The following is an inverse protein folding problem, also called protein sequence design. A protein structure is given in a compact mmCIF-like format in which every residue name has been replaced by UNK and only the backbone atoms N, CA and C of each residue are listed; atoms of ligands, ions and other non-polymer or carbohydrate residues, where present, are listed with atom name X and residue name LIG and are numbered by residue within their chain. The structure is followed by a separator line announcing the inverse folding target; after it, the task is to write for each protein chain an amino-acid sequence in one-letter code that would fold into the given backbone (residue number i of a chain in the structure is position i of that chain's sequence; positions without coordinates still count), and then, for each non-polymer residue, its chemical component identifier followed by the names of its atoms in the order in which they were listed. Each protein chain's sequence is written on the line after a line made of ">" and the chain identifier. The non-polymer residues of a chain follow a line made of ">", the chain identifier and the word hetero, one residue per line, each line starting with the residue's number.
data_IF_466539271388
#
_entry.id   IF_466539271388
#
_cell.length_a   1.000
_cell.length_b   1.000
_cell.length_c   1.000
_cell.angle_alpha   90.00
_cell.angle_beta   90.00
_cell.angle_gamma   90.00
#
_symmetry.space_group_name_H-M   'P 1'
#
loop_
_entity.id
_entity.type
_entity.pdbx_description
1 polymer ?
#
# COMPACT_ATOMS: atom_id res chain seq x y z
N UNK A 1 75.74 -27.60 33.80
CA UNK A 1 74.68 -28.28 33.77
C UNK A 1 73.92 -27.75 32.73
N UNK A 2 73.45 -28.32 31.74
CA UNK A 2 72.15 -27.55 30.69
C UNK A 2 72.71 -26.91 29.24
N UNK A 3 72.89 -27.81 28.54
CA UNK A 3 73.21 -26.72 26.84
C UNK A 3 70.97 -26.56 26.71
N UNK A 4 71.46 -25.61 26.29
CA UNK A 4 70.03 -24.85 25.18
C UNK A 4 70.15 -25.90 23.79
N UNK A 5 68.59 -25.82 23.80
CA UNK A 5 68.18 -26.86 22.52
C UNK A 5 67.58 -25.09 21.33
N UNK A 6 68.08 -25.11 20.35
CA UNK A 6 67.75 -24.31 19.22
C UNK A 6 67.68 -24.77 17.71
N UNK A 7 66.36 -25.56 17.64
CA UNK A 7 66.15 -26.27 16.31
C UNK A 7 65.93 -25.18 15.11
N UNK A 8 66.89 -25.07 14.01
CA UNK A 8 66.42 -24.16 13.03
C UNK A 8 65.65 -25.09 11.97
N UNK A 9 64.62 -24.53 11.87
CA UNK A 9 63.84 -24.88 10.42
C UNK A 9 64.86 -24.38 8.92
N UNK A 10 65.52 -25.43 8.69
CA UNK A 10 65.69 -25.72 7.18
C UNK A 10 65.07 -25.34 6.25
N UNK A 11 64.28 -23.71 5.46
CA UNK A 11 63.76 -23.87 4.16
C UNK A 11 64.62 -24.50 2.88
N UNK A 12 64.26 -25.52 2.36
CA UNK A 12 65.38 -25.97 1.57
C UNK A 12 64.53 -24.82 -0.08
N UNK A 13 65.13 -24.08 -0.64
CA UNK A 13 64.79 -23.54 -2.02
C UNK A 13 65.49 -24.09 -2.58
N UNK A 14 64.69 -25.15 -3.40
CA UNK A 14 65.08 -26.33 -5.09
C UNK A 14 65.60 -24.83 -5.63
N UNK A 15 66.04 -25.05 -6.31
CA UNK A 15 66.68 -24.02 -7.58
C UNK A 15 66.39 -25.15 -9.18
N UNK A 16 65.18 -24.87 -9.66
CA UNK A 16 64.79 -25.63 -10.79
C UNK A 16 65.37 -25.26 -11.99
N UNK A 17 66.12 -25.38 -12.79
CA UNK A 17 66.75 -24.69 -13.74
C UNK A 17 66.84 -26.07 -15.01
N UNK A 18 66.48 -25.77 -15.92
CA UNK A 18 66.09 -26.41 -17.43
C UNK A 18 65.39 -27.46 -17.89
N UNK A 19 64.08 -27.22 -18.25
CA UNK A 19 62.74 -28.04 -18.86
C UNK A 19 61.98 -27.26 -18.95
N UNK A 20 61.37 -26.75 -20.18
CA UNK A 20 59.77 -26.23 -20.48
C UNK A 20 59.21 -26.67 -19.98
N UNK A 21 59.13 -28.61 -19.65
CA UNK A 21 58.06 -29.05 -18.47
C UNK A 21 57.68 -28.43 -16.78
N UNK A 22 59.03 -27.40 -16.50
CA UNK A 22 58.82 -26.66 -15.11
C UNK A 22 58.63 -25.94 -15.01
N UNK A 23 58.71 -24.87 -15.97
CA UNK A 23 58.17 -23.46 -16.40
C UNK A 23 56.29 -23.60 -16.33
N UNK A 24 55.72 -24.93 -17.29
CA UNK A 24 54.82 -25.14 -17.33
C UNK A 24 53.81 -25.11 -15.83
N UNK A 25 54.49 -26.07 -15.10
CA UNK A 25 53.98 -26.37 -13.50
C UNK A 25 53.64 -25.09 -12.65
N UNK A 26 54.29 -24.20 -13.34
CA UNK A 26 54.55 -23.30 -12.59
C UNK A 26 53.59 -22.48 -12.69
N UNK A 27 53.58 -21.87 -14.16
CA UNK A 27 52.47 -20.80 -14.62
C UNK A 27 51.00 -21.50 -14.35
N UNK A 28 51.07 -22.97 -14.09
CA UNK A 28 49.72 -23.86 -13.98
C UNK A 28 49.13 -23.40 -12.74
N UNK A 29 50.22 -23.44 -11.81
CA UNK A 29 50.18 -23.08 -9.92
C UNK A 29 49.59 -21.92 -10.18
N UNK A 30 50.36 -20.86 -10.29
CA UNK A 30 50.04 -19.63 -10.28
C UNK A 30 48.41 -19.05 -11.02
N UNK A 31 48.04 -19.44 -11.75
CA UNK A 31 46.56 -19.63 -12.70
C UNK A 31 45.46 -19.64 -11.76
N UNK A 32 46.25 -21.38 -11.24
CA UNK A 32 44.79 -22.07 -10.31
C UNK A 32 44.84 -21.34 -9.38
N UNK A 33 45.88 -20.53 -8.14
CA UNK A 33 45.57 -20.06 -7.33
C UNK A 33 44.67 -18.61 -8.09
N UNK A 34 45.19 -18.12 -9.06
CA UNK A 34 44.46 -16.99 -9.20
C UNK A 34 42.80 -17.45 -9.42
N UNK A 35 42.71 -18.39 -10.28
CA UNK A 35 41.22 -18.67 -10.67
C UNK A 35 40.09 -19.13 -9.05
N UNK A 36 40.85 -19.48 -8.02
CA UNK A 36 40.82 -20.20 -6.69
C UNK A 36 40.50 -17.96 -5.89
N UNK A 37 41.72 -17.80 -6.09
CA UNK A 37 40.95 -16.05 -5.74
C UNK A 37 39.65 -15.38 -6.19
N UNK A 38 39.81 -15.65 -7.33
CA UNK A 38 38.58 -15.01 -8.39
C UNK A 38 37.11 -16.24 -7.72
N UNK A 39 37.20 -17.20 -7.75
CA UNK A 39 36.26 -17.96 -7.57
C UNK A 39 35.60 -17.48 -5.93
N UNK A 40 37.10 -17.23 -5.30
CA UNK A 40 36.60 -17.01 -3.28
C UNK A 40 35.98 -15.20 -3.38
N UNK A 41 36.43 -14.53 -4.18
CA UNK A 41 35.60 -12.99 -3.88
C UNK A 41 34.15 -13.49 -4.75
N UNK A 42 34.08 -13.77 -5.91
CA UNK A 42 32.29 -13.84 -6.25
C UNK A 42 31.75 -14.37 -5.55
N UNK A 43 32.20 -15.45 -4.79
CA UNK A 43 31.78 -16.30 -3.81
C UNK A 43 30.80 -15.37 -2.45
N UNK A 44 32.18 -14.40 -1.93
CA UNK A 44 31.67 -13.99 -0.88
C UNK A 44 30.59 -12.39 -1.22
N UNK A 45 31.09 -11.88 -2.43
CA UNK A 45 30.55 -10.51 -2.86
C UNK A 45 29.21 -11.44 -3.11
N UNK A 46 28.66 -12.02 -4.18
CA UNK A 46 27.51 -13.08 -4.30
C UNK A 46 26.62 -13.41 -2.98
N UNK A 47 27.66 -13.56 -1.57
CA UNK A 47 26.32 -13.97 -0.17
C UNK A 47 26.51 -12.75 0.16
N UNK A 48 26.58 -11.71 0.80
CA UNK A 48 26.63 -10.50 0.90
C UNK A 48 25.04 -9.99 -0.01
N UNK A 49 25.73 -9.70 -1.60
CA UNK A 49 24.24 -9.50 -2.52
C UNK A 49 22.97 -9.69 -1.98
N UNK A 50 23.19 -11.67 -1.97
CA UNK A 50 21.72 -12.01 -1.59
C UNK A 50 21.73 -11.94 -0.52
N UNK A 51 21.81 -11.59 0.73
CA UNK A 51 21.31 -10.92 1.71
C UNK A 51 21.07 -9.58 1.94
N UNK A 52 21.30 -9.01 0.72
CA UNK A 52 21.27 -7.57 0.88
C UNK A 52 20.02 -7.43 0.43
N UNK A 53 19.80 -8.43 -0.68
CA UNK A 53 18.29 -8.61 -1.77
C UNK A 53 17.51 -8.83 -0.26
N UNK A 54 17.47 -9.72 -0.02
CA UNK A 54 16.36 -10.51 1.25
C UNK A 54 16.57 -9.44 2.40
N UNK A 55 17.15 -8.47 2.58
CA UNK A 55 16.98 -6.92 3.28
C UNK A 55 16.26 -5.83 3.06
N UNK A 56 15.96 -5.95 1.74
CA UNK A 56 15.90 -5.02 0.96
C UNK A 56 14.33 -5.38 0.79
N UNK A 57 14.29 -6.36 0.40
CA UNK A 57 12.74 -6.64 0.40
C UNK A 57 11.80 -7.26 1.64
N UNK A 58 12.50 -7.82 2.56
CA UNK A 58 12.13 -7.46 4.26
C UNK A 58 11.71 -6.17 4.32
N UNK A 59 12.24 -4.85 4.29
CA UNK A 59 12.48 -3.72 4.66
C UNK A 59 11.14 -2.86 4.11
N UNK A 60 11.00 -3.43 2.31
CA UNK A 60 9.93 -2.94 1.48
C UNK A 60 8.61 -3.44 2.49
N UNK A 61 8.21 -4.66 2.73
CA UNK A 61 6.82 -5.37 2.98
C UNK A 61 6.66 -4.98 4.27
N UNK A 62 7.73 -4.59 5.30
CA UNK A 62 7.46 -4.02 6.30
C UNK A 62 6.93 -2.63 6.41
N UNK A 63 7.44 -1.55 6.04
CA UNK A 63 7.64 -0.20 5.24
C UNK A 63 6.19 -0.23 5.23
N UNK A 64 5.32 -1.40 4.02
CA UNK A 64 4.07 -0.96 3.43
C UNK A 64 2.75 -1.76 4.34
N UNK A 65 3.67 -2.93 5.02
CA UNK A 65 2.81 -3.28 6.00
C UNK A 65 2.17 -2.63 7.08
N UNK A 66 3.10 -1.54 7.97
CA UNK A 66 3.16 -0.99 9.09
C UNK A 66 2.28 0.50 8.28
N UNK A 67 3.11 0.66 7.27
CA UNK A 67 2.83 2.42 7.12
C UNK A 67 0.71 2.13 6.93
N UNK A 68 0.25 1.18 6.98
CA UNK A 68 -1.35 0.76 6.38
C UNK A 68 -2.01 1.29 7.85
N UNK A 69 -1.30 1.38 9.13
CA UNK A 69 -2.27 2.18 9.92
C UNK A 69 -2.11 3.21 10.21
N UNK A 70 -1.01 4.34 9.67
CA UNK A 70 -0.96 5.84 9.42
C UNK A 70 -2.04 6.30 8.90
N UNK A 71 -2.67 8.02 8.93
CA UNK A 71 -2.08 8.37 10.76
C UNK A 71 -2.30 7.63 12.14
N UNK A 72 -3.75 7.53 11.97
CA UNK A 72 -4.30 7.27 12.64
C UNK A 72 -3.54 6.11 14.10
N UNK A 73 -2.95 5.24 13.93
CA UNK A 73 -2.34 3.77 14.78
C UNK A 73 -0.78 3.95 14.43
N UNK A 74 -0.43 5.24 15.12
CA UNK A 74 1.54 4.73 15.14
C UNK A 74 1.95 4.16 15.54
N UNK A 75 1.35 3.35 17.34
CA UNK A 75 2.17 2.58 17.71
C UNK A 75 2.23 1.31 17.03
N UNK A 76 0.81 1.20 16.39
CA UNK A 76 0.09 -0.21 15.92
C UNK A 76 1.48 -0.31 14.44
N UNK A 77 1.29 0.60 13.53
CA UNK A 77 2.31 0.89 12.25
C UNK A 77 3.57 0.30 13.18
N UNK A 78 4.04 0.93 14.33
CA UNK A 78 5.48 -0.26 14.61
C UNK A 78 5.25 -1.70 14.87
N UNK A 79 4.42 -1.49 15.39
CA UNK A 79 4.48 -3.03 15.87
C UNK A 79 4.05 -4.04 14.69
N UNK A 80 3.38 -3.81 13.54
CA UNK A 80 2.77 -4.47 12.38
C UNK A 80 3.98 -4.31 11.67
N UNK A 81 4.63 -3.50 11.64
CA UNK A 81 5.89 -3.42 10.13
C UNK A 81 7.58 -4.20 11.10
N UNK A 82 7.07 -4.12 12.49
CA UNK A 82 8.08 -5.66 13.30
C UNK A 82 7.71 -6.87 13.20
N UNK A 83 6.63 -7.30 12.70
CA UNK A 83 5.90 -8.20 12.68
C UNK A 83 6.14 -9.29 11.55
N UNK A 84 5.96 -8.10 10.32
CA UNK A 84 6.14 -8.29 8.92
C UNK A 84 7.74 -8.13 8.11
N UNK A 85 8.90 -7.48 9.20
CA UNK A 85 9.99 -7.76 9.40
C UNK A 85 10.47 -9.07 9.92
N UNK A 86 9.64 -9.92 10.82
CA UNK A 86 10.35 -10.87 11.25
C UNK A 86 9.68 -11.99 10.33
N UNK A 87 8.58 -12.16 9.86
CA UNK A 87 8.18 -12.80 8.86
C UNK A 87 9.23 -12.87 7.71
N UNK A 88 9.43 -12.43 7.62
CA UNK A 88 10.40 -12.14 6.55
C UNK A 88 12.07 -12.41 6.36
N UNK A 89 12.22 -13.11 7.75
CA UNK A 89 13.55 -13.38 8.46
C UNK A 89 14.42 -12.80 8.76
N UNK A 90 13.70 -11.35 9.58
CA UNK A 90 14.59 -10.12 10.05
C UNK A 90 14.30 -10.25 11.52
N UNK A 91 15.16 -10.98 12.40
CA UNK A 91 14.92 -11.05 13.47
C UNK A 91 14.43 -9.29 14.71
N UNK A 92 13.62 -9.13 15.85
CA UNK A 92 13.50 -8.12 16.40
C UNK A 92 14.36 -7.29 17.05
N UNK A 93 16.06 -7.84 16.85
CA UNK A 93 16.84 -6.91 17.56
C UNK A 93 17.64 -6.45 16.60
N UNK A 94 17.41 -7.11 15.39
CA UNK A 94 18.11 -6.76 14.05
C UNK A 94 16.89 -5.37 12.99
N UNK A 95 16.19 -4.91 13.64
CA UNK A 95 15.47 -4.13 13.04
C UNK A 95 15.10 -2.77 13.58
N UNK A 96 15.48 -1.61 13.15
CA UNK A 96 14.91 -0.40 13.81
C UNK A 96 13.54 -0.03 12.46
N UNK A 97 12.44 0.34 13.52
CA UNK A 97 11.04 1.13 12.80
C UNK A 97 11.13 2.67 13.09
N UNK A 98 10.98 3.25 12.64
CA UNK A 98 10.70 4.76 12.68
C UNK A 98 9.59 5.59 11.66
N UNK A 99 8.68 5.88 12.86
CA UNK A 99 7.54 6.72 12.55
C UNK A 99 8.20 8.10 12.19
N UNK A 100 7.66 8.66 11.28
CA UNK A 100 7.92 10.23 11.10
C UNK A 100 7.07 11.01 11.86
N UNK A 101 7.64 12.52 12.85
CA UNK A 101 6.93 13.22 13.09
C UNK A 101 5.24 13.36 12.50
N UNK A 102 5.55 13.63 11.47
CA UNK A 102 4.05 13.98 10.71
C UNK A 102 2.89 12.60 10.80
N UNK A 103 3.19 11.74 11.07
CA UNK A 103 2.62 10.38 11.12
C UNK A 103 2.18 9.81 10.07
N UNK A 104 2.44 10.31 8.87
CA UNK A 104 2.86 10.19 7.38
C UNK A 104 3.61 9.36 6.95
N UNK A 105 4.33 8.57 7.44
CA UNK A 105 5.83 8.04 6.76
C UNK A 105 6.44 7.49 7.80
N UNK A 106 6.62 5.80 7.68
CA UNK A 106 7.16 4.93 7.91
C UNK A 106 8.41 4.14 7.58
N UNK A 107 9.95 4.56 8.20
CA UNK A 107 10.98 4.02 7.56
C UNK A 107 11.36 2.66 8.85
N UNK A 108 11.82 1.83 7.72
CA UNK A 108 12.45 0.08 8.38
C UNK A 108 13.77 -0.06 7.46
N UNK A 109 14.73 0.13 8.67
CA UNK A 109 15.97 -0.08 8.52
C UNK A 109 16.66 -1.27 9.07
N UNK A 110 16.62 -2.66 8.33
CA UNK A 110 16.88 -4.03 8.57
C UNK A 110 18.61 -4.36 8.34
N UNK A 111 19.20 -4.98 9.73
CA UNK A 111 20.31 -5.25 9.30
C UNK A 111 20.88 -6.46 9.83
N UNK A 112 21.59 -6.55 9.21
CA UNK A 112 22.30 -8.36 9.37
C UNK A 112 23.88 -8.28 9.26
N UNK A 113 24.33 -8.96 10.01
CA UNK A 113 26.05 -9.64 10.21
C UNK A 113 26.16 -10.91 9.29
N UNK A 114 27.14 -10.90 8.53
CA UNK A 114 27.20 -12.35 7.21
C UNK A 114 28.16 -12.23 7.50
N UNK A 115 28.68 -13.92 7.73
CA UNK A 115 29.79 -14.47 8.21
C UNK A 115 30.66 -14.81 6.45
N UNK A 116 31.73 -13.83 6.18
CA UNK A 116 32.53 -14.17 5.28
C UNK A 116 33.34 -15.64 4.87
N UNK A 117 33.10 -16.35 3.68
CA UNK A 117 33.52 -17.82 3.49
C UNK A 117 35.01 -17.82 3.50
N UNK A 118 35.61 -16.80 2.42
CA UNK A 118 37.21 -16.99 1.82
C UNK A 118 38.07 -15.80 2.27
N UNK A 119 36.81 -14.44 2.20
CA UNK A 119 38.04 -13.50 2.45
C UNK A 119 38.14 -13.48 4.18
N UNK A 120 37.54 -14.34 5.05
CA UNK A 120 38.30 -15.00 6.17
C UNK A 120 40.11 -15.05 5.99
N UNK A 121 40.64 -15.71 4.92
CA UNK A 121 41.79 -15.83 4.48
C UNK A 121 42.65 -14.66 4.80
N UNK A 122 42.03 -13.66 4.22
CA UNK A 122 42.77 -12.00 4.24
C UNK A 122 42.13 -11.12 5.33
N UNK A 123 41.95 -11.88 6.43
CA UNK A 123 41.41 -11.35 7.65
C UNK A 123 40.05 -10.77 7.94
N UNK A 124 39.17 -11.10 6.97
CA UNK A 124 37.66 -10.55 6.80
C UNK A 124 36.87 -11.51 7.48
N UNK A 125 36.67 -11.49 8.32
CA UNK A 125 35.75 -12.69 9.33
C UNK A 125 34.13 -12.44 9.13
N UNK A 126 33.76 -11.62 8.37
CA UNK A 126 32.24 -11.04 8.78
C UNK A 126 31.89 -9.59 8.13
N UNK A 127 30.80 -9.17 7.41
CA UNK A 127 30.45 -7.83 6.83
C UNK A 127 28.74 -7.94 7.31
N UNK A 128 28.63 -6.35 8.17
CA UNK A 128 27.09 -6.13 8.07
C UNK A 128 26.89 -5.51 7.12
N UNK A 129 25.75 -6.05 6.43
CA UNK A 129 25.16 -5.35 5.51
C UNK A 129 23.78 -5.17 6.04
N UNK A 130 23.18 -3.78 5.32
CA UNK A 130 22.10 -2.97 6.03
C UNK A 130 20.89 -3.09 4.66
N UNK A 131 19.80 -2.25 4.97
CA UNK A 131 18.83 -1.94 4.35
C UNK A 131 17.60 -0.95 4.59
N UNK A 132 17.45 -0.55 3.81
CA UNK A 132 16.31 0.94 4.12
C UNK A 132 15.24 1.09 3.53
N UNK A 133 14.00 1.10 3.90
CA UNK A 133 12.54 1.36 2.78
C UNK A 133 11.53 2.23 3.47
N UNK A 134 11.60 3.56 2.99
CA UNK A 134 10.05 4.48 3.79
C UNK A 134 8.84 3.94 2.71
N UNK A 135 7.95 3.91 3.88
CA UNK A 135 6.67 3.86 2.57
C UNK A 135 5.75 5.00 3.88
N UNK A 136 4.89 5.79 2.82
CA UNK A 136 4.08 7.22 2.90
C UNK A 136 2.51 6.21 3.05
N UNK A 137 1.79 7.60 3.45
CA UNK A 137 0.35 7.53 3.73
C UNK A 137 0.53 9.06 2.57
N UNK A 138 -0.61 9.11 1.80
CA UNK A 138 -1.00 10.42 1.44
C UNK A 138 -2.53 10.46 0.84
N UNK A 139 -3.67 11.17 0.65
CA UNK A 139 -4.76 11.08 0.42
C UNK A 139 -4.69 10.78 -0.86
N UNK A 140 -5.58 10.19 -1.16
CA UNK A 140 -6.28 9.22 -2.35
C UNK A 140 -6.12 10.23 -3.94
N UNK A 141 -5.86 9.90 -4.67
CA UNK A 141 -6.08 11.04 -5.89
C UNK A 141 -6.39 10.36 -6.78
N UNK A 142 -6.39 8.80 -7.09
CA UNK A 142 -6.97 8.00 -8.04
C UNK A 142 -7.24 6.62 -7.64
N UNK A 143 -8.60 6.19 -8.55
CA UNK A 143 -8.97 4.81 -7.97
C UNK A 143 -10.06 4.26 -8.91
N UNK A 144 -9.93 2.85 -8.99
CA UNK A 144 -10.45 2.32 -9.55
C UNK A 144 -11.69 1.15 -8.33
N UNK A 145 -12.54 1.07 -8.62
CA UNK A 145 -13.78 0.68 -8.09
C UNK A 145 -14.51 1.39 -7.26
N UNK A 146 -14.84 2.59 -7.66
CA UNK A 146 -15.96 3.80 -7.23
C UNK A 146 -17.19 3.17 -7.47
N UNK A 147 -17.77 3.58 -6.65
CA UNK A 147 -19.23 3.38 -6.75
C UNK A 147 -19.92 4.75 -7.30
N UNK A 148 -21.05 4.62 -7.86
CA UNK A 148 -21.71 5.54 -8.72
C UNK A 148 -22.68 6.24 -8.02
N UNK A 149 -21.91 6.77 -6.65
CA UNK A 149 -23.03 7.58 -5.31
C UNK A 149 -21.66 8.82 -5.18
N UNK A 150 -22.30 9.83 -5.07
CA UNK A 150 -20.81 11.34 -4.86
C UNK A 150 -21.80 11.99 -3.35
N UNK A 151 -20.43 12.42 -3.09
CA UNK A 151 -21.24 13.38 -2.10
C UNK A 151 -20.57 15.04 -2.20
N UNK A 152 -21.19 16.04 -1.69
CA UNK A 152 -20.75 17.55 -2.10
C UNK A 152 -19.86 17.67 -1.11
N UNK A 153 -18.47 18.78 -1.67
CA UNK A 153 -17.58 18.38 -0.50
C UNK A 153 -17.98 19.78 0.75
N UNK A 154 -17.55 18.56 1.54
CA UNK A 154 -17.75 19.09 3.51
C UNK A 154 -16.86 18.54 4.42
N UNK A 155 -17.46 19.48 5.27
CA UNK A 155 -16.21 18.00 6.38
C UNK A 155 -17.07 17.20 6.92
N UNK A 156 -16.29 15.88 6.83
CA UNK A 156 -16.95 14.58 7.15
C UNK A 156 -17.00 14.13 8.63
N UNK A 157 -18.02 14.08 9.41
CA UNK A 157 -18.17 13.20 10.83
C UNK A 157 -17.73 11.80 10.69
N UNK A 158 -16.67 11.60 10.96
CA UNK A 158 -16.35 10.07 11.03
C UNK A 158 -17.34 9.46 11.86
N UNK A 159 -17.52 8.18 11.21
CA UNK A 159 -18.64 6.94 12.53
C UNK A 159 -19.90 7.76 12.78
N UNK A 160 -20.25 8.38 12.22
CA UNK A 160 -21.40 9.52 12.18
C UNK A 160 -22.39 8.59 11.03
N UNK A 161 -23.61 8.34 11.34
CA UNK A 161 -24.37 8.19 9.93
C UNK A 161 -24.89 8.88 8.98
N UNK A 162 -24.68 8.55 7.80
CA UNK A 162 -24.96 9.49 6.73
C UNK A 162 -26.17 8.89 6.01
N UNK A 163 -26.72 9.52 5.06
CA UNK A 163 -27.90 9.50 4.17
C UNK A 163 -27.48 9.14 2.57
N UNK A 164 -26.42 8.59 2.03
CA UNK A 164 -26.08 8.99 0.65
C UNK A 164 -26.96 8.93 -0.88
N UNK A 165 -28.35 9.07 -0.35
CA UNK A 165 -29.46 9.44 -1.06
C UNK A 165 -30.56 9.50 -0.93
N UNK A 166 -30.73 10.98 -0.86
CA UNK A 166 -32.31 11.50 -0.66
C UNK A 166 -32.88 12.35 -1.46
N UNK A 167 -34.11 11.43 -1.87
CA UNK A 167 -34.80 11.72 -2.82
C UNK A 167 -34.97 12.90 -3.89
N UNK A 168 -35.37 13.49 -4.18
CA UNK A 168 -35.26 14.94 -5.97
C UNK A 168 -34.80 16.19 -4.75
N UNK A 169 -33.90 15.68 -3.57
CA UNK A 169 -33.49 17.00 -2.82
C UNK A 169 -32.08 17.81 -3.27
N UNK A 170 -31.89 19.13 -3.32
CA UNK A 170 -30.70 19.74 -3.73
C UNK A 170 -30.17 20.91 -3.00
N UNK A 171 -29.65 20.13 -2.07
CA UNK A 171 -29.27 20.75 -0.80
C UNK A 171 -27.76 20.12 -0.23
N UNK A 172 -27.01 20.81 0.31
CA UNK A 172 -25.39 19.98 0.05
C UNK A 172 -25.89 19.77 2.09
N UNK A 173 -25.12 18.88 2.76
CA UNK A 173 -25.13 17.94 3.60
C UNK A 173 -25.64 18.44 4.98
N UNK A 174 -26.86 18.43 5.51
CA UNK A 174 -26.79 19.28 6.86
C UNK A 174 -27.65 18.20 7.60
N UNK A 175 -27.73 18.66 8.89
CA UNK A 175 -28.55 17.55 10.29
C UNK A 175 -29.53 17.20 9.85
N UNK A 176 -30.33 16.44 9.92
CA UNK A 176 -31.69 16.21 9.94
C UNK A 176 -32.31 15.75 11.24
N UNK A 177 -33.92 16.22 11.29
CA UNK A 177 -34.20 15.97 12.44
C UNK A 177 -34.20 14.44 13.33
N UNK A 178 -33.97 13.41 12.32
CA UNK A 178 -33.17 12.36 12.74
C UNK A 178 -31.97 11.77 13.35
N UNK A 179 -31.28 13.22 13.16
CA UNK A 179 -30.04 13.18 13.94
C UNK A 179 -28.76 12.55 12.99
N UNK A 180 -29.22 12.44 11.59
CA UNK A 180 -28.59 11.54 10.60
C UNK A 180 -28.18 12.93 9.83
N UNK A 181 -27.00 12.74 8.76
CA UNK A 181 -26.26 14.19 8.10
C UNK A 181 -27.32 13.33 6.88
N UNK A 182 -27.73 14.62 5.89
CA UNK A 182 -28.45 14.73 5.08
C UNK A 182 -28.10 15.22 4.00
N UNK A 183 -27.80 15.29 2.42
CA UNK A 183 -26.94 16.25 1.32
C UNK A 183 -27.41 15.98 0.38
N UNK A 184 -26.68 16.65 -0.94
CA UNK A 184 -26.84 16.54 -2.45
C UNK A 184 -26.20 15.14 -2.68
N UNK A 185 -26.95 13.98 -2.97
CA UNK A 185 -26.14 12.67 -3.53
C UNK A 185 -26.71 12.51 -5.06
N UNK A 186 -26.22 12.55 -6.13
CA UNK A 186 -26.12 12.35 -7.06
C UNK A 186 -26.41 11.21 -7.46
N UNK A 187 -26.64 10.43 -8.30
CA UNK A 187 -26.50 8.86 -9.25
C UNK A 187 -25.02 9.50 -9.81
N UNK A 188 -24.08 8.78 -10.02
CA UNK A 188 -22.84 9.44 -10.69
C UNK A 188 -22.77 8.86 -12.22
N UNK A 189 -22.47 9.22 -13.51
CA UNK A 189 -21.92 8.30 -14.58
C UNK A 189 -20.91 8.20 -14.90
N UNK A 190 -19.97 7.61 -14.12
CA UNK A 190 -18.41 8.01 -14.03
C UNK A 190 -17.51 7.51 -15.74
N UNK A 191 -18.31 7.10 -16.60
CA UNK A 191 -17.79 6.88 -17.54
C UNK A 191 -18.57 7.54 -18.87
N UNK A 192 -19.19 8.73 -18.53
CA UNK A 192 -19.40 9.75 -19.35
C UNK A 192 -20.41 9.10 -20.53
N UNK A 193 -20.61 7.66 -20.78
CA UNK A 193 -21.37 7.47 -22.15
C UNK A 193 -23.08 7.83 -21.77
N UNK A 194 -23.29 8.71 -22.70
CA UNK A 194 -24.73 8.44 -22.63
C UNK A 194 -25.59 7.71 -23.13
N UNK A 195 -25.65 6.39 -23.15
CA UNK A 195 -26.26 5.48 -23.30
C UNK A 195 -26.20 4.40 -21.43
N UNK A 196 -25.84 4.86 -20.87
CA UNK A 196 -25.47 4.27 -19.31
C UNK A 196 -26.77 4.35 -18.98
N UNK A 197 -27.68 3.00 -18.32
CA UNK A 197 -28.67 3.09 -17.81
C UNK A 197 -28.77 2.93 -16.30
N UNK A 198 -30.09 2.55 -15.82
CA UNK A 198 -30.04 1.68 -14.67
C UNK A 198 -29.31 1.03 -14.72
N UNK A 199 -29.31 -0.46 -15.46
CA UNK A 199 -28.59 -1.55 -15.57
C UNK A 199 -27.17 -1.41 -15.17
N UNK A 200 -26.90 -0.11 -16.11
CA UNK A 200 -25.09 0.11 -16.01
C UNK A 200 -24.69 0.46 -14.54
N UNK A 201 -25.59 1.32 -14.40
CA UNK A 201 -25.43 2.41 -12.56
C UNK A 201 -25.43 1.17 -11.38
N UNK A 202 -26.44 -0.04 -11.43
CA UNK A 202 -26.59 -1.25 -10.52
C UNK A 202 -25.29 -1.96 -10.76
N UNK A 203 -24.70 -1.99 -12.13
CA UNK A 203 -23.54 -3.08 -12.22
C UNK A 203 -22.56 -2.46 -11.48
N UNK A 204 -22.23 -1.30 -11.65
CA UNK A 204 -21.10 -0.44 -11.20
C UNK A 204 -21.53 -0.02 -9.26
N UNK A 205 -22.38 -0.47 -8.56
CA UNK A 205 -22.59 -0.41 -7.32
C UNK A 205 -22.01 -1.89 -7.23
N UNK A 206 -22.55 -3.17 -7.98
CA UNK A 206 -22.55 -4.03 -7.77
C UNK A 206 -20.63 -4.38 -7.49
N UNK A 207 -19.96 -4.18 -8.46
CA UNK A 207 -18.44 -4.41 -8.77
C UNK A 207 -17.22 -2.92 -8.56
N UNK A 208 -18.38 -1.88 -8.58
CA UNK A 208 -17.31 -0.50 -8.76
C UNK A 208 -16.86 -0.19 -10.11
N UNK A 209 -16.93 0.96 -10.41
CA UNK A 209 -16.88 1.48 -11.87
C UNK A 209 -14.86 1.10 -11.77
N UNK A 210 -14.97 0.20 -13.37
CA UNK A 210 -13.38 -0.53 -13.47
C UNK A 210 -12.46 0.52 -14.23
N UNK A 211 -13.16 1.80 -14.59
CA UNK A 211 -12.34 2.66 -15.30
C UNK A 211 -11.52 3.15 -14.11
N UNK A 212 -10.16 4.38 -13.78
CA UNK A 212 -9.80 4.78 -13.12
C UNK A 212 -10.29 6.34 -13.01
N UNK A 213 -11.43 7.09 -11.96
CA UNK A 213 -11.13 8.31 -11.98
C UNK A 213 -10.20 8.65 -10.89
N UNK A 214 -10.18 9.98 -10.98
CA UNK A 214 -8.96 11.15 -10.71
C UNK A 214 -9.45 12.00 -9.94
N UNK A 215 -8.88 12.77 -9.31
CA UNK A 215 -9.16 14.01 -8.83
C UNK A 215 -9.30 15.21 -9.78
N UNK A 216 -9.96 15.88 -9.89
CA UNK A 216 -10.01 17.10 -11.25
C UNK A 216 -10.88 16.25 -12.82
N UNK A 217 -11.39 14.89 -12.74
CA UNK A 217 -12.76 14.59 -13.25
C UNK A 217 -13.62 15.44 -13.47
N UNK A 218 -14.38 15.46 -14.53
CA UNK A 218 -15.76 15.87 -14.50
C UNK A 218 -16.72 14.68 -14.71
N UNK A 219 -17.35 14.47 -14.26
CA UNK A 219 -18.27 13.33 -14.50
C UNK A 219 -19.86 13.98 -14.50
N UNK A 220 -20.88 12.82 -15.29
CA UNK A 220 -21.80 13.08 -15.54
C UNK A 220 -22.52 12.72 -14.57
N UNK A 221 -23.99 13.59 -13.95
CA UNK A 221 -25.16 12.81 -13.10
C UNK A 221 -26.09 11.98 -13.88
N UNK A 222 -26.20 10.85 -13.73
CA UNK A 222 -27.36 10.02 -14.36
C UNK A 222 -28.62 10.68 -13.88
N UNK A 223 -29.92 10.39 -14.36
CA UNK A 223 -31.10 11.02 -14.70
C UNK A 223 -32.20 9.39 -14.01
N UNK A 224 -33.52 9.41 -13.93
CA UNK A 224 -34.01 8.90 -14.02
C UNK A 224 -34.38 7.99 -12.34
N UNK A 225 -35.34 7.65 -12.00
CA UNK A 225 -35.91 6.84 -11.10
C UNK A 225 -34.90 5.61 -10.55
N UNK A 226 -33.75 5.86 -10.32
CA UNK A 226 -32.64 4.60 -9.35
C UNK A 226 -32.39 3.62 -8.30
N UNK A 227 -33.95 4.16 -7.34
CA UNK A 227 -34.33 3.66 -6.44
C UNK A 227 -34.21 1.59 -6.64
N UNK A 228 -34.45 0.87 -7.74
CA UNK A 228 -34.38 -0.47 -7.85
C UNK A 228 -33.44 -0.69 -8.12
N UNK A 229 -32.37 -0.17 -9.24
CA UNK A 229 -31.11 -0.33 -8.97
C UNK A 229 -30.35 -0.38 -7.72
N UNK A 230 -30.20 0.86 -7.17
CA UNK A 230 -29.61 1.08 -5.82
C UNK A 230 -29.88 -0.06 -4.89
N UNK A 231 -31.20 -0.18 -4.51
CA UNK A 231 -31.94 -1.41 -3.22
C UNK A 231 -30.60 -2.70 -4.10
N UNK A 232 -30.87 -3.28 -5.28
CA UNK A 232 -30.81 -4.34 -5.49
C UNK A 232 -28.79 -4.74 -5.26
N UNK A 233 -28.19 -3.25 -5.94
CA UNK A 233 -26.51 -3.28 -5.82
C UNK A 233 -26.02 -2.76 -4.44
N UNK A 234 -26.80 -2.67 -3.45
CA UNK A 234 -26.13 -2.27 -2.00
C UNK A 234 -26.41 -3.79 -1.40
N UNK A 235 -27.76 -4.34 -1.88
CA UNK A 235 -28.25 -5.37 -1.23
C UNK A 235 -27.38 -6.47 -1.70
N UNK A 236 -26.62 -6.35 -2.70
CA UNK A 236 -25.75 -7.92 -3.36
C UNK A 236 -24.54 -7.75 -2.40
N UNK A 237 -23.76 -5.89 -2.32
CA UNK A 237 -22.52 -5.89 -1.62
C UNK A 237 -23.03 -6.27 -0.10
N UNK A 238 -23.95 -5.91 0.58
CA UNK A 238 -24.15 -6.66 2.26
C UNK A 238 -24.24 -8.19 1.76
N UNK A 239 -25.23 -8.83 1.03
CA UNK A 239 -24.78 -10.20 1.08
C UNK A 239 -23.96 -10.71 0.87
N UNK A 240 -22.57 -9.73 0.38
CA UNK A 240 -21.23 -10.79 0.17
C UNK A 240 -20.44 -10.64 1.35
N UNK A 241 -20.72 -10.14 1.97
CA UNK A 241 -19.97 -9.97 3.69
C UNK A 241 -20.30 -10.99 3.93
N UNK A 242 -19.05 -11.79 4.79
CA UNK A 242 -19.23 -13.02 5.32
C UNK A 242 -18.21 -12.82 6.57
N UNK A 243 -18.22 -12.08 6.55
CA UNK A 243 -17.12 -12.03 7.77
C UNK A 243 -17.27 -11.05 9.28
N UNK A 244 -19.02 -10.52 9.07
CA UNK A 244 -20.15 -10.13 10.57
C UNK A 244 -19.07 -8.68 10.40
N UNK A 245 -18.49 -7.99 9.39
CA UNK A 245 -18.33 -6.45 9.56
C UNK A 245 -19.22 -5.27 9.76
N UNK A 246 -18.13 -4.37 10.61
CA UNK A 246 -19.47 -3.42 11.32
C UNK A 246 -17.92 -1.84 10.78
N UNK A 247 -18.89 -0.98 10.74
CA UNK A 247 -17.79 0.37 10.77
C UNK A 247 -17.23 0.36 11.46
N UNK A 248 -16.90 -0.10 12.96
CA UNK A 248 -15.82 -0.07 13.74
C UNK A 248 -15.17 -1.41 13.52
N UNK A 249 -15.23 -2.37 12.84
CA UNK A 249 -14.40 -3.54 12.69
C UNK A 249 -14.49 -3.98 11.02
N UNK A 250 -13.89 -3.87 10.09
CA UNK A 250 -14.19 -4.27 8.94
C UNK A 250 -12.70 -4.92 8.46
N UNK A 251 -13.40 -6.09 7.54
CA UNK A 251 -11.45 -6.23 6.69
C UNK A 251 -11.60 -5.13 5.37
N UNK A 252 -10.33 -4.47 5.52
CA UNK A 252 -10.04 -3.72 3.80
C UNK A 252 -10.39 -3.91 2.68
N UNK A 253 -10.71 -5.41 2.33
CA UNK A 253 -11.32 -5.99 1.51
C UNK A 253 -13.00 -6.15 1.05
N UNK A 254 -13.57 -5.80 2.50
CA UNK A 254 -14.96 -6.49 2.86
C UNK A 254 -15.30 -5.19 1.61
N UNK A 255 -16.83 -6.10 1.09
CA UNK A 255 -17.73 -5.40 -0.27
C UNK A 255 -18.32 -4.42 0.06
N UNK A 256 -18.82 -4.57 1.47
CA UNK A 256 -19.68 -3.19 2.23
C UNK A 256 -18.95 -2.19 2.31
N UNK A 257 -17.14 -1.78 2.03
CA UNK A 257 -16.64 -0.86 2.52
C UNK A 257 -16.26 -0.31 0.57
N UNK A 258 -17.21 0.85 0.55
CA UNK A 258 -17.18 1.51 -0.87
C UNK A 258 -16.68 2.42 -1.31
N UNK A 259 -15.91 3.23 -2.10
CA UNK A 259 -15.38 4.40 -2.46
C UNK A 259 -16.43 5.14 -3.05
N UNK A 260 -16.46 6.59 -2.29
CA UNK A 260 -17.14 7.10 -3.10
C UNK A 260 -16.37 8.79 -3.23
N UNK A 261 -16.88 9.33 -4.37
CA UNK A 261 -16.02 10.39 -4.92
C UNK A 261 -16.87 11.34 -4.04
N UNK A 262 -16.03 12.63 -3.60
CA UNK A 262 -16.26 13.80 -3.07
C UNK A 262 -16.30 14.80 -4.23
N UNK A 263 -17.42 15.31 -4.55
CA UNK A 263 -17.15 16.29 -5.45
C UNK A 263 -17.67 17.56 -5.49
N UNK A 264 -17.59 18.61 -6.46
CA UNK A 264 -17.92 19.99 -6.03
C UNK A 264 -19.03 20.21 -7.82
N UNK A 265 -20.27 20.76 -7.51
CA UNK A 265 -21.16 20.57 -8.78
C UNK A 265 -20.57 21.97 -9.56
N UNK A 266 -20.22 21.65 -10.47
CA UNK A 266 -19.80 22.72 -12.03
C UNK A 266 -21.03 23.17 -12.96
N UNK A 267 -21.90 22.60 -13.09
CA UNK A 267 -23.04 22.68 -14.31
C UNK A 267 -24.50 22.10 -13.27
N UNK A 268 -25.40 23.28 -13.18
CA UNK A 268 -26.65 23.22 -12.99
C UNK A 268 -27.93 22.74 -14.37
N UNK A 269 -28.78 22.18 -14.27
CA UNK A 269 -29.79 22.52 -14.77
C UNK A 269 -30.95 22.07 -14.27
N UNK A 270 -32.04 23.23 -14.01
CA UNK A 270 -33.10 22.86 -13.89
C UNK A 270 -33.63 22.39 -12.02
N UNK A 271 -31.95 23.12 -11.47
CA UNK A 271 -32.57 22.64 -10.15
C UNK A 271 -31.43 21.45 -9.60
N UNK A 272 -31.42 20.55 -10.44
CA UNK A 272 -30.18 19.52 -10.73
C UNK A 272 -28.77 19.52 -11.31
N UNK A 273 -27.68 19.22 -10.07
CA UNK A 273 -26.51 19.02 -10.85
C UNK A 273 -26.32 18.34 -12.49
N UNK A 274 -25.65 18.75 -13.44
CA UNK A 274 -25.87 17.95 -14.20
C UNK A 274 -23.93 17.39 -14.53
N UNK A 275 -23.48 17.97 -13.85
CA UNK A 275 -21.76 17.71 -13.69
C UNK A 275 -21.22 17.99 -12.96
N UNK A 276 -20.15 17.11 -12.67
CA UNK A 276 -19.69 17.40 -11.13
C UNK A 276 -18.17 17.11 -11.08
N UNK A 277 -17.38 17.93 -10.35
CA UNK A 277 -15.79 18.13 -10.89
C UNK A 277 -15.18 16.95 -9.41
N UNK A 278 -14.77 15.74 -9.17
CA UNK A 278 -14.03 14.74 -8.28
C UNK A 278 -13.32 16.05 -7.90
N UNK A 279 -12.93 16.46 -6.36
CA UNK A 279 -11.90 17.06 -5.56
C UNK A 279 -11.65 15.63 -4.59
N UNK A 280 -12.00 14.72 -4.35
CA UNK A 280 -11.11 13.54 -3.27
C UNK A 280 -12.30 12.67 -3.51
N UNK A 281 -11.75 11.58 -2.39
CA UNK A 281 -12.34 10.52 -2.30
C UNK A 281 -12.53 9.81 -1.33
N UNK A 282 -13.65 9.50 -0.69
CA UNK A 282 -13.73 8.88 0.68
C UNK A 282 -14.04 7.50 0.97
N UNK A 283 -13.81 6.56 2.06
CA UNK A 283 -14.30 5.07 1.84
C UNK A 283 -15.23 5.50 3.00
N UNK A 284 -16.43 4.69 2.45
CA UNK A 284 -18.32 4.58 2.98
C UNK A 284 -18.50 3.48 3.35
N UNK A 285 -18.94 3.28 4.53
CA UNK A 285 -19.14 1.87 5.48
C UNK A 285 -20.83 1.46 4.90
N UNK A 286 -21.56 0.35 3.85
CA UNK A 286 -22.24 0.15 3.91
C UNK A 286 -23.49 -0.01 4.68
N UNK A 287 -24.18 0.27 5.74
CA UNK A 287 -25.10 -0.74 6.25
C UNK A 287 -26.32 -0.99 6.00
N UNK A 288 -27.15 -0.72 4.63
CA UNK A 288 -28.31 -0.56 4.03
C UNK A 288 -29.01 0.15 3.09
N UNK A 289 -30.22 0.35 3.15
CA UNK A 289 -31.38 0.83 2.22
C UNK A 289 -32.29 0.68 2.99
N UNK A 290 -32.90 2.25 3.38
CA UNK A 290 -34.52 2.72 3.68
C UNK A 290 -35.33 3.10 2.72
N UNK A 291 -36.26 3.32 2.82
CA UNK A 291 -37.27 3.85 2.25
C UNK A 291 -38.20 2.92 1.37
N UNK A 292 -39.19 3.38 0.37
CA UNK A 292 -39.60 2.75 -0.38
C UNK A 292 -40.24 3.67 -1.61
N UNK A 293 -40.58 3.09 -3.06
CA UNK A 293 -40.87 3.77 -4.23
C UNK A 293 -39.79 4.52 -4.74
N UNK A 294 -40.12 6.00 -4.75
CA UNK A 294 -38.82 7.51 -5.23
C UNK A 294 -38.18 7.66 -4.30
N UNK A 295 -38.29 6.84 -2.77
CA UNK A 295 -37.60 7.15 -1.50
C UNK A 295 -36.48 5.82 -1.49
N UNK A 296 -35.64 5.86 -1.88
CA UNK A 296 -34.28 4.92 -1.65
C UNK A 296 -32.87 5.57 -0.91
N UNK A 297 -32.74 5.44 0.29
CA UNK A 297 -31.98 5.78 1.11
C UNK A 297 -30.97 4.97 1.02
N UNK A 298 -29.77 5.01 0.52
CA UNK A 298 -28.39 4.64 1.03
C UNK A 298 -27.89 4.54 2.55
N UNK A 299 -27.45 4.12 3.56
CA UNK A 299 -27.44 4.15 4.52
C UNK A 299 -26.21 3.88 4.94
N UNK A 300 -25.19 4.47 5.88
CA UNK A 300 -24.00 4.36 6.17
C UNK A 300 -23.08 5.09 7.05
N UNK A 301 -21.53 4.65 6.94
CA UNK A 301 -20.90 5.53 7.72
C UNK A 301 -19.46 5.88 6.93
N UNK A 302 -18.98 6.93 6.68
CA UNK A 302 -17.34 7.61 6.42
C UNK A 302 -16.76 6.64 7.53
N UNK A 303 -15.51 6.21 6.77
CA UNK A 303 -14.34 5.57 7.97
C UNK A 303 -13.08 6.02 6.74
N UNK A 304 -12.61 5.88 8.17
CA UNK A 304 -10.43 6.15 7.63
C UNK A 304 -10.47 4.38 7.16
N UNK A 305 -9.66 4.44 5.96
CA UNK A 305 -8.94 3.64 5.67
C UNK A 305 -8.07 3.70 4.61
N UNK A 306 -7.06 2.79 4.25
CA UNK A 306 -5.99 2.71 3.02
C UNK A 306 -6.62 1.87 1.72
N UNK A 307 -6.39 2.45 0.52
CA UNK A 307 -6.92 1.78 -0.63
C UNK A 307 -6.14 1.94 -1.74
N UNK A 308 -6.15 0.51 -2.77
CA UNK A 308 -4.96 0.90 -3.91
C UNK A 308 -5.62 1.67 -4.68
N UNK A 309 -4.57 2.77 -5.12
CA UNK A 309 -4.69 3.90 -5.69
C UNK A 309 -3.40 4.52 -5.70
N UNK A 310 -3.80 5.93 -6.59
CA UNK A 310 -2.80 7.05 -7.40
C UNK A 310 -2.87 7.76 -5.90
N UNK A 311 -1.72 8.23 -5.29
CA UNK A 311 -1.32 9.32 -4.62
C UNK A 311 -0.19 10.51 -4.94
N UNK A 312 -0.86 11.36 -5.85
CA UNK A 312 0.14 12.59 -6.17
C UNK A 312 -0.30 13.72 -4.87
N UNK A 313 1.08 14.11 -4.36
CA UNK A 313 0.62 14.96 -3.18
C UNK A 313 0.33 16.12 -3.19
N UNK A 314 -0.70 16.40 -2.85
CA UNK A 314 -1.83 17.26 -2.85
C UNK A 314 -3.07 17.69 -3.16
N UNK A 315 -3.65 16.20 -2.82
CA UNK A 315 -5.21 16.09 -2.63
C UNK A 315 -5.79 16.25 -1.25
N UNK A 316 -6.90 16.72 -1.27
CA UNK A 316 -7.62 17.31 0.10
C UNK A 316 -8.10 15.89 0.83
N UNK A 317 -7.64 16.10 2.31
CA UNK A 317 -7.66 14.81 3.30
C UNK A 317 -9.37 14.63 3.63
N UNK A 318 -9.87 13.61 3.20
CA UNK A 318 -11.02 12.95 3.40
C UNK A 318 -11.29 11.33 4.01
N UNK A 319 -9.74 11.18 4.31
CA UNK A 319 -9.85 10.32 5.30
C UNK A 319 -9.41 8.70 4.66
N UNK A 320 -8.97 9.02 3.32
CA UNK A 320 -9.02 7.81 2.01
C UNK A 320 -7.41 7.82 1.89
N UNK A 321 -6.71 6.73 2.25
CA UNK A 321 -5.61 6.73 1.93
C UNK A 321 -4.81 5.78 1.01
N UNK A 322 -4.20 6.37 -0.05
CA UNK A 322 -2.99 5.13 -0.88
C UNK A 322 -1.69 5.46 -0.03
N UNK A 323 -0.81 4.19 -0.49
CA UNK A 323 -0.04 3.98 0.39
C UNK A 323 1.24 3.40 -0.62
N UNK A 324 2.15 4.08 -0.64
CA UNK A 324 3.73 4.01 -1.50
C UNK A 324 4.76 3.70 -0.81
N UNK A 325 6.24 2.95 -1.41
CA UNK A 325 7.60 3.18 -1.08
C UNK A 325 7.75 4.45 -1.50
N UNK A 326 8.87 5.20 -0.90
CA UNK A 326 9.69 6.16 -1.42
C UNK A 326 11.18 5.60 -1.06
N UNK A 327 11.59 5.34 -2.52
CA UNK A 327 13.20 5.16 -2.21
C UNK A 327 14.35 6.17 -2.87
#
# INVERSE_FOLDING_TARGET
>A
MLKKIAGRVKVSVIFLAGNERGTALVLVALALVGLLGCTALVTDVGLLYSHRARLVNAADAAALAGVQELPARPEEAQAVARAYAEANGVPPDQVEVEVADDCRSLTVRPRRTVQLLFARVLGFASQEVRAAATATVAPLTGAAGVVPFGIEEQELIFGREYVLKEGAGSGGASEGEDGRMHGWYGALDPDNNPGGGARDYEERIKYGYQGVLRVGDIILTEGGNMSGPTSEGVAYRIAQCTDGCTFENFARNCPRLVIVPVVRVVEEQGGHPKKVEVRAFAAFFLEGVEGQGNKNNVIGRFVRTVYPGEAEGGGDDYGLYAVRLIH
#
